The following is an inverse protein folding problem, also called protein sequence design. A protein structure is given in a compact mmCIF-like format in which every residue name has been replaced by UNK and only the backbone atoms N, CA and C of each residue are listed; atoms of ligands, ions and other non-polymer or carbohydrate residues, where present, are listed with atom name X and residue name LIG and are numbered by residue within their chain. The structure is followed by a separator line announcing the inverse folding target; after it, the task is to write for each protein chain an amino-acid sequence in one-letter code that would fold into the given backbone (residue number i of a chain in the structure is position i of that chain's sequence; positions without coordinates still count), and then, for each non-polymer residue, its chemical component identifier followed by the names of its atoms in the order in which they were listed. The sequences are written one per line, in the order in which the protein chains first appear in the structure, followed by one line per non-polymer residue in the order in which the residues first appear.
data_IF_675125481396
#
_entry.id   IF_675125481396
#
_cell.length_a   1.000
_cell.length_b   1.000
_cell.length_c   1.000
_cell.angle_alpha   90.00
_cell.angle_beta   90.00
_cell.angle_gamma   90.00
#
_symmetry.space_group_name_H-M   'P 1'
#
loop_
_entity.id
_entity.type
_entity.pdbx_description
1 polymer ?
#
# COMPACT_ATOMS: atom_id res chain seq x y z
N UNK A 1 -11.00 34.48 -18.74
CA UNK A 1 -11.06 33.65 -17.55
C UNK A 1 -9.60 33.27 -16.76
N UNK A 2 -9.40 34.04 -15.97
CA UNK A 2 -8.43 33.31 -15.40
C UNK A 2 -8.12 32.50 -14.64
N UNK A 3 -7.28 31.34 -14.82
CA UNK A 3 -7.24 29.79 -14.19
C UNK A 3 -7.26 30.16 -12.63
N UNK A 4 -8.16 28.87 -11.67
CA UNK A 4 -8.05 28.92 -10.52
C UNK A 4 -6.26 28.49 -10.37
N UNK A 5 -6.61 28.66 -8.72
CA UNK A 5 -5.33 28.48 -7.82
C UNK A 5 -5.36 27.28 -7.78
N UNK A 6 -4.54 26.91 -7.74
CA UNK A 6 -4.49 24.71 -7.21
C UNK A 6 -3.79 24.82 -6.16
N UNK A 7 -4.52 24.54 -4.57
CA UNK A 7 -3.95 24.26 -3.44
C UNK A 7 -3.69 22.85 -3.19
N UNK A 8 -2.35 22.70 -3.02
CA UNK A 8 -1.82 21.48 -3.00
C UNK A 8 -1.50 20.63 -1.57
N UNK A 9 -1.99 19.48 -1.22
CA UNK A 9 -2.30 19.17 0.15
C UNK A 9 -1.22 18.19 0.16
N UNK A 10 -0.73 17.67 -0.53
CA UNK A 10 0.44 16.16 -0.75
C UNK A 10 1.53 16.22 -0.05
N UNK A 11 2.46 15.15 0.54
CA UNK A 11 3.01 14.98 1.34
C UNK A 11 4.28 15.98 0.73
N UNK A 12 5.18 16.90 1.89
CA UNK A 12 6.21 17.59 1.49
C UNK A 12 6.80 16.66 0.21
N UNK A 13 7.73 15.44 0.49
CA UNK A 13 8.31 15.11 -0.52
C UNK A 13 7.39 14.48 -2.09
N UNK A 14 6.20 14.80 -2.55
CA UNK A 14 5.74 14.37 -2.98
C UNK A 14 5.05 16.52 -3.97
N UNK A 15 5.75 17.46 -3.28
CA UNK A 15 4.86 18.39 -3.43
C UNK A 15 5.52 19.06 -4.84
N UNK A 16 6.79 18.83 -4.73
CA UNK A 16 7.51 19.26 -6.32
C UNK A 16 7.11 19.10 -7.68
N UNK A 17 7.10 18.19 -7.26
CA UNK A 17 6.68 17.08 -8.89
C UNK A 17 5.18 17.44 -9.11
N UNK A 18 4.18 17.52 -8.18
CA UNK A 18 3.00 17.82 -8.49
C UNK A 18 3.02 19.47 -8.91
N UNK A 19 3.61 20.54 -7.95
CA UNK A 19 3.51 21.68 -7.90
C UNK A 19 4.14 22.06 -9.79
N UNK A 20 5.02 21.55 -10.10
CA UNK A 20 5.97 21.47 -11.32
C UNK A 20 4.72 21.03 -12.68
N UNK A 21 4.01 19.73 -12.72
CA UNK A 21 2.88 19.69 -13.18
C UNK A 21 2.00 20.54 -13.81
N UNK A 22 1.50 21.30 -12.46
CA UNK A 22 0.14 22.33 -12.82
C UNK A 22 0.59 23.63 -12.96
N UNK A 23 1.94 23.97 -12.63
CA UNK A 23 2.55 25.10 -13.13
C UNK A 23 2.98 25.12 -14.46
N UNK A 24 3.26 24.30 -15.13
CA UNK A 24 3.72 23.71 -16.93
C UNK A 24 2.33 24.22 -17.81
N UNK A 25 1.25 23.88 -16.94
CA UNK A 25 -0.32 23.94 -17.97
C UNK A 25 -0.68 25.48 -17.00
N UNK A 26 0.29 26.13 -16.70
CA UNK A 26 -0.33 27.97 -16.43
C UNK A 26 -1.13 27.96 -15.12
N UNK A 27 -1.51 26.92 -14.51
CA UNK A 27 -2.05 27.16 -13.23
C UNK A 27 -0.89 27.65 -12.00
N UNK A 28 -1.69 28.87 -11.34
CA UNK A 28 -1.13 29.12 -10.09
C UNK A 28 -1.08 28.29 -8.79
N UNK A 29 -0.06 27.40 -8.09
CA UNK A 29 -0.05 26.55 -7.31
C UNK A 29 0.84 27.16 -5.86
N UNK A 30 -0.59 26.65 -4.59
CA UNK A 30 -0.03 27.06 -3.47
C UNK A 30 0.06 25.45 -2.47
N UNK A 31 1.28 25.33 -1.92
CA UNK A 31 1.99 24.40 -1.31
C UNK A 31 1.40 24.55 0.26
N UNK A 32 0.61 23.64 0.61
CA UNK A 32 0.52 23.68 2.12
C UNK A 32 0.50 21.79 2.34
N UNK A 33 1.28 21.28 2.85
CA UNK A 33 1.33 20.15 2.99
C UNK A 33 0.59 19.75 4.55
N UNK A 34 -0.08 18.95 4.28
CA UNK A 34 -0.94 18.67 5.04
C UNK A 34 -0.74 16.66 6.13
N UNK A 35 -0.19 16.04 4.76
CA UNK A 35 -0.41 14.84 5.26
C UNK A 35 1.78 14.61 5.49
N UNK A 36 2.21 14.32 6.48
CA UNK A 36 3.43 13.50 6.37
C UNK A 36 3.59 11.90 6.77
N UNK A 37 4.68 11.19 6.11
CA UNK A 37 5.17 10.12 6.40
C UNK A 37 5.63 9.62 7.45
N UNK A 38 6.04 9.21 8.16
CA UNK A 38 6.86 9.33 9.17
C UNK A 38 7.19 7.48 9.87
N UNK A 39 8.38 7.52 9.74
CA UNK A 39 8.66 6.00 10.35
C UNK A 39 7.86 5.93 11.47
N UNK A 40 8.03 4.20 11.60
CA UNK A 40 7.04 3.46 13.08
C UNK A 40 8.25 4.14 14.12
N UNK A 41 7.99 4.24 15.00
CA UNK A 41 9.06 4.46 16.38
C UNK A 41 9.67 3.21 16.56
N UNK A 42 9.07 2.01 16.68
CA UNK A 42 9.63 0.45 17.16
C UNK A 42 9.22 0.08 15.50
N UNK A 43 9.89 -0.72 14.89
CA UNK A 43 9.98 -1.60 13.87
C UNK A 43 10.22 -3.10 14.07
N UNK A 44 10.12 -3.51 15.59
CA UNK A 44 10.38 -4.93 15.99
C UNK A 44 9.18 -5.91 15.98
N UNK A 45 7.78 -4.58 15.73
CA UNK A 45 6.52 -5.83 15.82
C UNK A 45 6.33 -6.27 14.44
N UNK A 46 6.48 -5.21 13.61
CA UNK A 46 6.16 -5.20 12.32
C UNK A 46 7.04 -6.26 11.64
N UNK A 47 8.57 -6.43 11.95
CA UNK A 47 9.14 -7.06 11.79
C UNK A 47 9.42 -8.60 12.14
N UNK A 48 8.50 -9.01 13.20
CA UNK A 48 8.28 -10.37 13.96
C UNK A 48 7.06 -10.53 12.89
N UNK A 49 6.07 -9.78 12.59
CA UNK A 49 5.09 -10.11 11.32
C UNK A 49 5.20 -10.37 10.19
N UNK A 50 6.22 -9.65 9.55
CA UNK A 50 6.65 -9.80 8.44
C UNK A 50 7.59 -10.71 8.08
N UNK A 51 8.15 -11.46 8.89
CA UNK A 51 8.88 -13.06 9.04
C UNK A 51 7.84 -14.18 9.14
N UNK A 52 6.75 -13.76 9.96
CA UNK A 52 6.10 -14.25 10.14
C UNK A 52 4.45 -15.19 8.88
N UNK A 53 4.70 -14.44 7.83
CA UNK A 53 4.07 -14.13 6.32
C UNK A 53 4.33 -15.72 5.96
N UNK A 54 3.35 -16.85 5.90
CA UNK A 54 3.77 -18.01 5.76
C UNK A 54 3.10 -17.99 4.46
N UNK A 55 3.65 -19.57 3.49
CA UNK A 55 2.79 -20.08 2.64
C UNK A 55 1.37 -20.08 2.52
N UNK A 56 0.93 -19.36 1.41
CA UNK A 56 -0.03 -19.27 1.09
C UNK A 56 -1.28 -18.49 1.52
N UNK A 57 -0.69 -17.60 2.08
CA UNK A 57 -0.92 -16.15 2.46
C UNK A 57 -1.26 -15.32 1.66
N UNK A 58 -2.47 -14.33 1.45
CA UNK A 58 -2.60 -13.44 0.67
C UNK A 58 -2.36 -11.86 1.32
N UNK A 59 -0.84 -11.41 1.22
CA UNK A 59 -0.83 -10.25 1.25
C UNK A 59 -1.05 -9.20 0.00
N UNK A 60 -1.27 -7.84 0.98
CA UNK A 60 -1.89 -7.06 0.18
C UNK A 60 -1.14 -5.81 0.60
N UNK A 61 -0.35 -5.14 -0.40
CA UNK A 61 0.06 -3.58 -0.39
C UNK A 61 -0.62 -2.59 -0.53
N UNK A 62 -0.84 -1.96 0.77
CA UNK A 62 -1.76 -0.39 0.49
C UNK A 62 -1.07 0.43 -0.42
N UNK A 63 0.07 0.90 -0.58
CA UNK A 63 0.42 2.13 -1.71
C UNK A 63 1.74 1.48 -1.47
N UNK A 64 2.62 2.52 -2.28
CA UNK A 64 3.95 2.40 -2.53
C UNK A 64 5.05 2.61 -1.37
N UNK A 65 4.62 3.56 0.00
CA UNK A 65 4.82 3.70 0.83
C UNK A 65 4.95 2.28 1.81
N UNK A 66 3.81 1.76 1.90
CA UNK A 66 4.02 0.20 2.47
C UNK A 66 4.59 -0.48 1.73
N UNK A 67 5.31 -0.62 0.38
CA UNK A 67 6.26 -1.25 -0.01
C UNK A 67 7.74 -0.83 0.76
N UNK A 68 7.63 0.29 0.50
CA UNK A 68 9.14 0.78 0.56
C UNK A 68 9.57 0.51 2.30
N UNK A 69 8.63 0.80 3.06
CA UNK A 69 8.76 0.68 4.60
C UNK A 69 8.81 -0.57 5.01
N UNK A 70 7.96 -1.61 4.70
CA UNK A 70 8.16 -3.11 4.40
C UNK A 70 9.77 -3.60 4.08
N UNK A 71 10.18 -3.19 3.11
CA UNK A 71 11.53 -3.30 2.70
C UNK A 71 12.47 -2.47 3.49
N UNK A 72 12.40 -1.44 3.81
CA UNK A 72 13.55 -0.63 4.59
C UNK A 72 13.20 -1.46 6.15
N UNK A 73 12.21 -2.16 6.46
CA UNK A 73 12.16 -2.98 8.33
C UNK A 73 12.72 -4.18 7.92
N UNK A 74 12.89 -4.87 6.89
CA UNK A 74 13.44 -5.97 6.23
C UNK A 74 13.33 -6.07 4.93
N UNK A 75 15.04 -5.68 4.88
CA UNK A 75 15.44 -6.00 3.58
C UNK A 75 15.65 -6.58 2.69
N UNK A 76 16.24 -7.99 3.80
CA UNK A 76 16.39 -9.57 3.02
C UNK A 76 15.05 -10.08 3.06
N UNK A 77 14.12 -9.81 3.15
CA UNK A 77 12.54 -9.96 3.26
C UNK A 77 12.76 -11.06 1.74
N UNK A 78 11.98 -12.22 1.78
CA UNK A 78 11.87 -12.89 0.79
C UNK A 78 10.73 -13.49 0.57
N UNK A 79 9.52 -13.17 0.03
CA UNK A 79 8.65 -13.02 -0.19
C UNK A 79 7.90 -14.70 -0.65
N UNK A 80 7.77 -16.24 0.17
CA UNK A 80 7.33 -17.36 -0.45
C UNK A 80 6.40 -17.29 -2.23
N UNK A 81 7.26 -18.23 -3.00
CA UNK A 81 6.32 -18.01 -4.11
C UNK A 81 4.81 -18.47 -3.89
N UNK A 82 4.29 -19.28 -2.79
CA UNK A 82 3.23 -19.72 -2.75
C UNK A 82 2.00 -18.72 -2.02
N UNK A 83 3.12 -17.49 -1.56
CA UNK A 83 1.75 -16.70 -1.13
C UNK A 83 1.46 -15.57 -2.05
N UNK A 84 0.02 -15.41 -1.86
CA UNK A 84 -0.70 -14.48 -2.85
C UNK A 84 -0.08 -12.90 -2.97
N UNK A 85 0.35 -12.23 -3.79
CA UNK A 85 1.19 -10.84 -3.34
C UNK A 85 -0.18 -9.77 -4.56
N UNK A 86 -0.97 -9.24 -3.48
CA UNK A 86 -1.86 -8.11 -4.36
C UNK A 86 -1.21 -6.93 -3.64
N UNK A 87 -0.89 -6.21 -5.27
CA UNK A 87 -0.66 -4.20 -4.89
C UNK A 87 -2.21 -3.85 -4.98
N UNK A 88 -2.78 -2.36 -4.16
CA UNK A 88 -3.89 -2.22 -4.44
C UNK A 88 -3.91 -1.14 -5.54
N UNK A 89 -3.11 -0.69 -6.29
CA UNK A 89 -3.10 -0.38 -7.56
C UNK A 89 -1.68 -0.23 -8.58
N UNK A 90 -1.31 0.12 -9.57
CA UNK A 90 -0.25 0.05 -10.69
C UNK A 90 1.11 0.17 -10.01
N UNK A 91 1.02 1.81 -9.72
CA UNK A 91 2.24 2.50 -8.76
C UNK A 91 2.61 1.19 -8.09
N UNK A 92 1.73 0.80 -7.16
CA UNK A 92 2.03 0.03 -5.80
C UNK A 92 2.96 -1.00 -6.10
N UNK A 93 2.55 -1.80 -7.77
CA UNK A 93 2.93 -3.07 -8.01
C UNK A 93 4.45 -2.69 -8.62
N UNK A 94 4.80 -1.58 -9.32
CA UNK A 94 5.86 -0.77 -10.35
C UNK A 94 6.91 -1.14 -9.19
N UNK A 95 6.43 -0.25 -7.88
CA UNK A 95 7.66 -0.47 -6.81
C UNK A 95 7.85 -1.94 -6.48
N UNK A 96 6.76 -2.76 -5.92
CA UNK A 96 6.96 -3.84 -5.55
C UNK A 96 7.62 -4.89 -6.23
N UNK A 97 7.72 -4.84 -7.91
CA UNK A 97 8.58 -5.31 -8.59
C UNK A 97 9.83 -5.55 -8.62
N UNK A 98 10.72 -4.30 -7.76
CA UNK A 98 11.75 -4.03 -7.35
C UNK A 98 12.81 -5.16 -6.38
N UNK A 99 11.10 -5.41 -5.62
CA UNK A 99 11.59 -6.40 -4.57
C UNK A 99 11.27 -8.20 -4.34
N UNK A 100 10.11 -8.16 -5.43
CA UNK A 100 10.09 -9.25 -5.56
C UNK A 100 9.36 -9.87 -6.68
N UNK A 101 9.91 -11.30 -7.13
CA UNK A 101 9.54 -11.95 -8.52
C UNK A 101 9.09 -12.44 -8.56
N UNK A 102 7.60 -12.73 -7.59
CA UNK A 102 6.49 -13.52 -8.14
C UNK A 102 5.84 -12.72 -8.42
N UNK A 103 4.05 -13.34 -8.80
CA UNK A 103 2.97 -12.97 -9.62
C UNK A 103 2.56 -11.53 -9.05
N UNK A 104 2.44 -10.73 -9.11
CA UNK A 104 1.61 -9.22 -8.25
C UNK A 104 -0.11 -9.18 -9.13
N UNK A 105 -0.77 -9.53 -8.58
CA UNK A 105 -2.10 -9.38 -8.54
C UNK A 105 -2.66 -7.96 -8.63
N UNK A 106 -3.11 -7.39 -9.62
CA UNK A 106 -3.26 -5.80 -9.52
C UNK A 106 -5.07 -6.19 -9.34
N UNK A 107 -6.07 -5.44 -8.97
CA UNK A 107 -7.27 -5.22 -9.15
C UNK A 107 -7.75 -4.28 -9.96
N UNK A 108 -8.81 -4.23 -11.07
CA UNK A 108 -9.56 -3.78 -11.77
C UNK A 108 -9.87 -2.50 -11.40
N UNK A 109 -10.41 -2.22 -10.30
CA UNK A 109 -10.21 -0.97 -9.24
C UNK A 109 -9.43 -1.15 -8.21
N UNK A 110 -8.39 0.12 -8.50
CA UNK A 110 -7.44 0.47 -7.59
C UNK A 110 -7.69 0.60 -6.20
N UNK A 111 -8.41 -0.02 -5.54
CA UNK A 111 -9.63 0.65 -4.14
C UNK A 111 -9.93 -0.96 -3.56
N UNK A 112 -10.24 -0.76 -2.23
CA UNK A 112 -10.25 -1.57 -0.96
C UNK A 112 -11.15 -2.49 -1.70
N UNK A 113 -12.27 -2.20 -2.60
CA UNK A 113 -13.09 -3.01 -3.09
C UNK A 113 -12.65 -3.90 -4.12
N UNK A 114 -11.89 -3.13 -4.88
CA UNK A 114 -11.05 -4.28 -5.97
C UNK A 114 -10.38 -5.42 -5.23
N UNK A 115 -9.85 -5.20 -4.32
CA UNK A 115 -9.18 -5.99 -3.96
C UNK A 115 -9.54 -6.80 -3.23
N UNK A 116 -10.92 -6.60 -2.75
CA UNK A 116 -12.44 -7.49 -2.05
C UNK A 116 -12.72 -8.28 -3.16
N UNK A 117 -13.04 -8.08 -4.38
CA UNK A 117 -13.53 -8.67 -5.45
C UNK A 117 -12.40 -9.72 -6.17
N UNK A 118 -11.00 -9.18 -6.23
CA UNK A 118 -10.32 -9.84 -6.41
C UNK A 118 -9.87 -11.37 -5.63
N UNK A 119 -10.03 -11.19 -4.31
CA UNK A 119 -9.62 -12.20 -2.96
C UNK A 119 -11.09 -12.97 -3.50
N UNK A 120 -12.42 -12.44 -3.39
CA UNK A 120 -13.67 -13.30 -3.73
C UNK A 120 -13.29 -14.38 -4.85
N UNK A 121 -12.21 -13.79 -6.10
CA UNK A 121 -12.04 -14.53 -7.17
C UNK A 121 -11.32 -15.86 -7.32
N UNK A 122 -10.56 -15.99 -5.84
CA UNK A 122 -9.20 -16.33 -5.63
C UNK A 122 -9.89 -18.41 -5.08
N UNK A 123 -8.94 -19.04 -5.65
CA UNK A 123 -9.41 -20.68 -5.05
C UNK A 123 -9.10 -20.85 -3.88
N UNK A 124 -8.05 -20.15 -3.03
CA UNK A 124 -7.74 -20.92 -1.37
C UNK A 124 -6.66 -19.47 -1.14
N UNK A 125 -6.94 -19.07 0.16
CA UNK A 125 -5.69 -18.16 0.76
C UNK A 125 -5.83 -19.02 2.26
N UNK A 126 -4.64 -18.91 3.17
CA UNK A 126 -5.30 -19.12 4.76
C UNK A 126 -5.43 -18.08 5.25
N UNK A 127 -4.92 -16.97 5.17
CA UNK A 127 -5.14 -15.72 6.08
C UNK A 127 -4.72 -14.47 4.95
N UNK A 128 -4.96 -13.11 5.65
CA UNK A 128 -4.37 -12.06 4.37
C UNK A 128 -3.90 -11.06 5.69
N UNK A 129 -2.65 -10.65 5.11
CA UNK A 129 -1.43 -9.76 5.48
C UNK A 129 -1.99 -8.21 5.02
N UNK A 130 -2.35 -7.47 5.49
CA UNK A 130 -2.50 -6.30 4.90
C UNK A 130 -1.29 -4.94 5.40
N UNK A 131 -0.37 -4.74 4.56
CA UNK A 131 0.72 -4.26 4.57
C UNK A 131 0.76 -2.89 4.77
N UNK A 132 0.35 -1.72 5.46
CA UNK A 132 -0.17 -0.79 5.36
C UNK A 132 0.36 0.12 6.56
N UNK A 133 -0.53 1.25 6.60
CA UNK A 133 -0.24 2.67 7.23
C UNK A 133 -0.65 2.58 8.78
N UNK A 134 -0.68 2.57 10.33
CA UNK A 134 -1.47 2.33 11.20
C UNK A 134 -3.07 2.98 10.70
N UNK A 135 -3.35 4.11 10.34
CA UNK A 135 -4.42 4.46 9.91
C UNK A 135 -5.24 4.23 8.96
N UNK A 136 -5.71 3.11 8.81
CA UNK A 136 -6.44 3.20 7.23
C UNK A 136 -7.75 2.57 7.04
N UNK A 137 -7.92 3.02 5.34
CA UNK A 137 -9.31 2.06 5.69
C UNK A 137 -9.59 0.65 6.00
N UNK A 138 -10.71 0.34 7.03
CA UNK A 138 -10.78 -0.84 7.37
C UNK A 138 -11.90 -1.30 6.58
N UNK A 139 -11.95 -1.40 5.38
CA UNK A 139 -12.89 -1.94 4.48
C UNK A 139 -12.38 -3.29 4.41
N UNK A 140 -10.94 -4.05 3.90
CA UNK A 140 -10.60 -5.62 4.00
C UNK A 140 -10.49 -6.28 5.54
N UNK A 141 -10.11 -5.35 6.27
CA UNK A 141 -10.65 -6.24 7.33
C UNK A 141 -11.92 -6.35 7.91
N UNK A 142 -12.70 -5.54 7.47
CA UNK A 142 -14.20 -5.71 7.95
C UNK A 142 -14.72 -7.31 7.56
N UNK A 143 -14.18 -7.47 5.70
CA UNK A 143 -14.65 -8.19 5.40
C UNK A 143 -13.63 -9.70 5.28
N UNK A 144 -12.42 -9.53 6.21
CA UNK A 144 -12.43 -10.57 6.68
C UNK A 144 -12.69 -11.29 7.89
N UNK A 145 -13.49 -9.74 8.81
CA UNK A 145 -13.94 -10.58 10.15
C UNK A 145 -15.49 -10.84 9.55
N UNK A 146 -16.49 -10.29 8.34
CA UNK A 146 -17.28 -11.03 8.15
C UNK A 146 -17.32 -12.08 7.23
N UNK A 147 -16.15 -12.74 7.14
CA UNK A 147 -15.81 -14.22 6.13
C UNK A 147 -15.11 -15.14 7.22
N UNK A 148 -14.88 -14.75 8.52
CA UNK A 148 -14.68 -15.50 9.17
C UNK A 148 -13.07 -15.88 8.95
N UNK A 149 -12.01 -14.74 8.06
CA UNK A 149 -10.71 -15.03 7.92
C UNK A 149 -9.97 -15.00 8.75
N UNK A 150 -8.38 -15.41 9.14
CA UNK A 150 -7.38 -15.05 9.36
C UNK A 150 -7.21 -13.55 9.03
N UNK A 151 -6.56 -12.84 9.89
CA UNK A 151 -6.01 -11.57 8.91
C UNK A 151 -5.09 -10.64 9.93
N UNK A 152 -4.03 -10.02 9.44
CA UNK A 152 -3.19 -9.47 10.40
C UNK A 152 -3.28 -8.11 9.67
N UNK A 153 -3.32 -6.56 10.21
CA UNK A 153 -2.74 -5.48 9.84
C UNK A 153 -1.25 -5.30 10.60
N UNK A 154 0.16 -5.18 9.11
CA UNK A 154 1.30 -4.87 9.83
C UNK A 154 1.58 -3.30 9.40
N UNK A 155 1.70 -2.64 10.11
CA UNK A 155 1.86 -1.29 10.32
C UNK A 155 3.20 -0.83 9.88
N UNK A 156 3.62 -0.34 9.00
CA UNK A 156 4.89 -0.39 8.90
C UNK A 156 5.39 1.26 8.43
N UNK A 157 4.73 1.59 8.48
CA UNK A 157 4.48 3.53 8.50
C UNK A 157 3.09 4.28 9.14
#
# INVERSE_FOLDING_TARGET
MDKPTVLNTRAYAQQQMTTEVFTDRGFAVLDFPCIEIVDVDDSTLPFSQLHKIGEHDAVIFTSQHAVNYAFKIFPQWLIPDSVIVIAVGAKTAEVLEQHCQAHIWIPEQHNSQGVIDLLKGLKHYEKIQLISAAHGRQLIQRFAQSNNKQWTQINVY
#
